data_IF_585844751897
#
_entry.id   IF_585844751897
#
_cell.length_a   1.000
_cell.length_b   1.000
_cell.length_c   1.000
_cell.angle_alpha   90.00
_cell.angle_beta   90.00
_cell.angle_gamma   90.00
#
_symmetry.space_group_name_H-M   'P 1'
#
loop_
_entity.id
_entity.type
_entity.pdbx_description
1 polymer ?
#
# COMPACT_ATOMS: atom_id res chain seq x y z
N UNK A 1 -22.44 21.14 -79.72
CA UNK A 1 -21.53 20.11 -79.63
C UNK A 1 -20.44 20.36 -78.65
N UNK A 2 -21.01 20.12 -77.49
CA UNK A 2 -19.48 19.68 -76.69
C UNK A 2 -19.96 18.25 -75.79
N UNK A 3 -19.05 17.53 -76.07
CA UNK A 3 -19.21 16.14 -75.22
C UNK A 3 -18.56 16.10 -73.96
N UNK A 4 -18.97 16.26 -72.91
CA UNK A 4 -17.86 15.85 -71.83
C UNK A 4 -17.75 14.65 -71.55
N UNK A 5 -16.67 14.01 -71.24
CA UNK A 5 -16.56 12.58 -70.98
C UNK A 5 -16.12 12.73 -69.25
N UNK A 6 -16.81 12.03 -68.48
CA UNK A 6 -16.68 12.11 -67.07
C UNK A 6 -15.86 10.98 -67.29
N UNK A 7 -14.65 11.22 -66.42
CA UNK A 7 -13.51 10.09 -66.26
C UNK A 7 -13.91 9.61 -64.69
N UNK A 8 -14.32 8.66 -64.89
CA UNK A 8 -14.38 7.79 -62.97
C UNK A 8 -13.24 7.73 -62.80
N UNK A 9 -12.33 8.11 -61.63
CA UNK A 9 -11.03 7.65 -61.22
C UNK A 9 -11.38 7.10 -59.98
N UNK A 10 -11.66 5.42 -59.90
CA UNK A 10 -11.76 4.18 -59.05
C UNK A 10 -10.48 4.57 -57.81
N UNK A 11 -10.99 5.21 -56.86
CA UNK A 11 -9.76 5.35 -55.66
C UNK A 11 -10.07 3.76 -55.04
N UNK A 12 -9.13 2.79 -55.19
CA UNK A 12 -9.01 1.47 -54.50
C UNK A 12 -8.31 2.00 -53.14
N UNK A 13 -9.32 1.84 -52.26
CA UNK A 13 -9.07 1.98 -51.07
C UNK A 13 -8.31 0.60 -50.22
N UNK A 14 -6.89 0.84 -50.31
CA UNK A 14 -6.19 -0.29 -49.33
C UNK A 14 -6.61 -0.42 -47.89
N UNK A 15 -7.37 -1.04 -47.29
CA UNK A 15 -7.16 -0.91 -45.86
C UNK A 15 -5.92 -2.20 -45.56
N UNK A 16 -4.91 -1.47 -44.98
CA UNK A 16 -4.02 -2.24 -44.20
C UNK A 16 -4.17 -2.66 -43.03
N UNK A 17 -5.40 -3.39 -42.67
CA UNK A 17 -5.57 -4.68 -41.30
C UNK A 17 -3.72 -4.54 -40.70
N UNK A 18 -3.84 -3.61 -39.80
CA UNK A 18 -2.61 -4.03 -39.06
C UNK A 18 -3.31 -4.70 -38.12
N UNK A 19 -2.51 -6.23 -37.95
CA UNK A 19 -3.32 -6.98 -36.95
C UNK A 19 -2.63 -6.56 -36.00
N UNK A 20 -3.69 -6.33 -35.09
CA UNK A 20 -3.21 -6.42 -33.68
C UNK A 20 -2.46 -8.31 -33.16
N UNK A 21 -1.02 -8.35 -33.09
CA UNK A 21 -0.26 -9.35 -32.74
C UNK A 21 -0.82 -9.63 -31.17
N UNK A 22 -2.23 -9.98 -30.83
CA UNK A 22 -2.24 -10.21 -29.55
C UNK A 22 -1.18 -10.83 -28.72
N UNK A 23 -0.62 -10.31 -27.82
CA UNK A 23 0.79 -10.85 -27.11
C UNK A 23 0.24 -12.23 -26.60
N UNK A 24 1.04 -13.12 -26.77
CA UNK A 24 1.28 -14.71 -26.11
C UNK A 24 0.52 -14.07 -24.87
N UNK A 25 -0.15 -15.16 -24.56
CA UNK A 25 -0.80 -15.07 -22.72
C UNK A 25 0.49 -15.11 -21.98
N UNK A 26 0.85 -14.34 -21.79
CA UNK A 26 2.05 -14.33 -20.84
C UNK A 26 1.90 -15.32 -19.78
N UNK A 27 2.95 -16.80 -20.19
CA UNK A 27 2.64 -17.68 -19.16
C UNK A 27 2.69 -16.58 -18.45
N UNK A 28 1.26 -17.50 -16.58
CA UNK A 28 1.07 -16.64 -15.74
C UNK A 28 2.71 -17.74 -14.94
N UNK A 29 3.45 -16.51 -14.82
CA UNK A 29 4.91 -17.10 -13.82
C UNK A 29 4.21 -17.40 -12.86
N UNK A 30 4.46 -18.68 -11.80
CA UNK A 30 3.91 -19.34 -10.71
C UNK A 30 4.35 -17.98 -9.79
N UNK A 31 3.46 -17.10 -9.36
CA UNK A 31 3.78 -15.99 -8.87
C UNK A 31 3.46 -16.97 -7.22
N UNK A 32 4.23 -16.20 -6.51
CA UNK A 32 4.39 -16.81 -5.39
C UNK A 32 4.42 -18.26 -5.20
N UNK A 33 5.59 -19.14 -5.84
CA UNK A 33 5.82 -20.69 -5.75
C UNK A 33 5.87 -21.01 -4.35
N UNK A 34 6.60 -20.41 -3.70
CA UNK A 34 7.08 -20.66 -1.95
C UNK A 34 6.09 -20.43 -1.20
N UNK A 35 4.95 -19.86 -1.30
CA UNK A 35 3.38 -19.29 -1.06
C UNK A 35 3.17 -20.44 -1.10
N UNK A 36 2.70 -20.85 -2.32
CA UNK A 36 2.24 -22.19 -3.04
C UNK A 36 2.69 -23.46 -2.18
N UNK A 37 3.60 -23.36 -1.73
CA UNK A 37 4.01 -24.78 -0.83
C UNK A 37 4.25 -24.61 -0.30
N UNK A 38 4.29 -23.41 0.76
CA UNK A 38 4.34 -23.89 2.16
C UNK A 38 3.22 -23.39 2.87
N UNK A 39 2.15 -22.33 2.02
CA UNK A 39 1.38 -22.05 2.83
C UNK A 39 1.45 -20.81 3.90
N UNK A 40 2.40 -20.00 3.59
CA UNK A 40 2.91 -19.36 4.72
C UNK A 40 3.31 -17.90 3.57
N UNK A 41 2.49 -16.98 4.21
CA UNK A 41 2.29 -15.45 3.38
C UNK A 41 3.20 -14.29 4.29
N UNK A 42 4.24 -13.81 4.37
CA UNK A 42 4.80 -12.47 5.02
C UNK A 42 4.47 -11.50 4.43
N UNK A 43 3.83 -10.85 5.38
CA UNK A 43 3.56 -9.40 5.40
C UNK A 43 4.44 -8.72 5.91
N UNK A 44 4.73 -7.09 5.35
CA UNK A 44 5.13 -6.29 6.32
C UNK A 44 4.74 -5.05 6.22
N UNK A 45 3.62 -4.16 7.06
CA UNK A 45 3.44 -2.98 7.02
C UNK A 45 4.36 -2.15 7.70
N UNK A 46 4.37 -1.14 7.18
CA UNK A 46 5.69 0.26 7.30
C UNK A 46 4.60 1.56 6.85
N UNK A 47 4.74 2.49 8.21
CA UNK A 47 4.47 4.05 7.64
C UNK A 47 5.70 4.36 7.58
N UNK A 48 6.43 4.84 6.38
CA UNK A 48 7.46 5.40 5.70
C UNK A 48 7.83 6.82 6.16
N UNK A 49 7.00 7.43 6.60
CA UNK A 49 7.87 8.85 7.54
C UNK A 49 8.17 9.63 6.21
N UNK A 50 7.18 10.52 5.88
CA UNK A 50 7.57 11.18 4.46
C UNK A 50 8.34 12.54 5.01
N UNK A 51 7.96 12.55 5.87
CA UNK A 51 9.04 14.15 6.75
C UNK A 51 10.51 13.83 7.36
N UNK A 52 10.63 12.44 7.29
CA UNK A 52 11.77 12.08 7.84
C UNK A 52 12.98 12.21 7.06
N UNK A 53 14.31 13.08 7.82
CA UNK A 53 15.25 13.68 6.85
C UNK A 53 15.60 12.69 5.82
N UNK A 54 16.78 12.96 4.53
CA UNK A 54 17.22 12.24 3.74
C UNK A 54 17.75 11.13 3.99
N UNK A 55 18.79 11.66 4.87
CA UNK A 55 20.08 10.70 5.27
C UNK A 55 19.17 9.29 6.25
N UNK A 56 18.44 9.96 6.75
CA UNK A 56 17.72 8.58 7.50
C UNK A 56 16.66 7.60 6.82
N UNK A 57 16.25 8.50 5.89
CA UNK A 57 15.81 7.87 5.66
C UNK A 57 16.15 6.85 3.88
N UNK A 58 17.24 7.00 2.72
CA UNK A 58 17.91 6.39 2.57
C UNK A 58 18.98 5.12 3.06
N UNK A 59 19.10 5.69 4.32
CA UNK A 59 19.86 4.39 5.20
C UNK A 59 18.25 3.26 5.69
N UNK A 60 17.35 3.87 5.86
CA UNK A 60 16.06 3.03 6.48
C UNK A 60 15.57 1.93 4.75
N UNK A 61 15.56 2.82 3.85
CA UNK A 61 15.26 2.02 2.42
C UNK A 61 16.20 1.01 2.23
N UNK A 62 17.62 0.90 2.53
CA UNK A 62 18.44 0.30 2.63
C UNK A 62 18.38 -1.03 3.50
N UNK A 63 17.83 -0.97 4.69
CA UNK A 63 17.32 -1.39 5.96
C UNK A 63 16.24 -2.09 5.57
N UNK A 64 14.84 -1.76 5.25
CA UNK A 64 13.87 -2.12 4.79
C UNK A 64 14.05 -3.38 3.92
N UNK A 65 14.78 -2.91 2.53
CA UNK A 65 15.01 -4.23 1.39
C UNK A 65 15.55 -5.13 2.00
N UNK A 66 17.08 -5.16 3.02
CA UNK A 66 17.70 -6.28 3.68
C UNK A 66 16.91 -6.68 4.46
N UNK A 67 15.95 -6.29 5.43
CA UNK A 67 15.12 -7.15 6.51
C UNK A 67 14.10 -7.88 5.43
N UNK A 68 13.03 -7.42 4.64
CA UNK A 68 12.31 -8.16 3.74
C UNK A 68 12.62 -9.42 2.88
N UNK A 69 14.23 -8.53 2.30
CA UNK A 69 14.77 -10.16 1.52
C UNK A 69 14.98 -11.53 2.39
N UNK A 70 15.32 -10.84 3.94
CA UNK A 70 16.22 -11.79 4.57
C UNK A 70 14.84 -12.29 5.42
N UNK A 71 13.60 -12.18 5.52
CA UNK A 71 12.62 -12.75 6.01
C UNK A 71 11.70 -13.13 5.23
N UNK A 72 12.26 -13.17 3.39
CA UNK A 72 11.11 -13.47 2.52
C UNK A 72 9.75 -12.97 2.86
N UNK A 73 9.79 -11.65 2.75
CA UNK A 73 8.59 -10.99 2.30
C UNK A 73 7.98 -11.00 1.36
N UNK A 74 6.39 -11.35 1.08
CA UNK A 74 6.08 -11.15 -0.15
C UNK A 74 5.17 -9.79 -0.76
N UNK A 75 4.63 -9.54 0.16
CA UNK A 75 4.27 -8.07 0.00
C UNK A 75 4.49 -7.23 1.36
N UNK A 76 4.75 -5.94 1.06
CA UNK A 76 5.08 -4.94 1.41
C UNK A 76 3.82 -3.82 1.39
N UNK A 77 3.17 -3.23 3.05
CA UNK A 77 2.11 -2.49 2.53
C UNK A 77 2.92 -1.06 3.37
N UNK A 78 3.03 0.00 2.72
CA UNK A 78 3.24 1.43 2.89
C UNK A 78 1.94 2.22 3.07
N UNK A 79 2.70 3.14 4.08
CA UNK A 79 1.99 4.27 4.35
C UNK A 79 2.68 5.58 4.32
N UNK A 80 2.07 6.83 4.20
CA UNK A 80 3.18 7.89 3.73
C UNK A 80 4.40 7.94 2.50
N UNK A 81 4.11 7.04 1.38
CA UNK A 81 4.78 7.43 0.80
C UNK A 81 4.57 8.49 -0.37
N UNK A 82 5.89 9.07 -0.83
CA UNK A 82 6.01 10.28 -0.76
C UNK A 82 6.56 10.51 -2.63
N UNK A 83 5.75 11.84 -3.21
CA UNK A 83 6.21 11.79 -4.62
C UNK A 83 5.76 13.10 -4.69
N UNK A 84 7.20 14.16 -5.40
CA UNK A 84 7.25 15.62 -5.34
C UNK A 84 8.52 15.42 -6.75
N UNK A 85 7.92 16.45 -7.47
CA UNK A 85 8.21 16.78 -9.12
C UNK A 85 9.17 18.68 -8.55
N UNK A 86 9.19 19.00 -7.28
CA UNK A 86 10.18 20.42 -6.49
C UNK A 86 11.44 19.60 -6.51
N UNK A 87 12.28 20.29 -6.89
CA UNK A 87 14.00 20.01 -7.07
C UNK A 87 14.31 20.17 -5.39
N UNK A 88 13.82 21.45 -4.79
CA UNK A 88 14.40 21.89 -3.37
C UNK A 88 13.66 20.76 -2.48
N UNK A 89 12.43 19.99 -2.55
CA UNK A 89 12.06 19.16 -1.85
C UNK A 89 12.14 17.80 -2.30
N UNK A 90 12.86 17.47 -3.26
CA UNK A 90 13.61 16.47 -3.48
C UNK A 90 14.70 16.37 -2.95
N UNK A 91 15.87 17.57 -3.02
CA UNK A 91 17.18 17.45 -2.42
C UNK A 91 16.69 17.82 -0.39
N UNK A 92 15.96 18.62 -0.03
CA UNK A 92 15.16 18.26 1.48
C UNK A 92 15.31 16.41 1.67
N UNK A 93 14.24 15.74 0.95
CA UNK A 93 13.81 15.00 1.29
C UNK A 93 14.41 13.29 0.89
N UNK A 94 16.07 14.18 -0.21
CA UNK A 94 16.74 12.64 -1.12
C UNK A 94 15.83 12.26 -1.64
N UNK A 95 14.65 12.09 -2.36
CA UNK A 95 13.95 11.38 -2.73
C UNK A 95 12.69 12.33 -3.62
N UNK A 96 12.13 11.74 -5.03
CA UNK A 96 11.20 12.17 -5.94
C UNK A 96 10.06 11.09 -5.71
N UNK A 97 10.32 9.84 -5.54
CA UNK A 97 9.16 8.82 -5.28
C UNK A 97 9.61 7.55 -4.39
N UNK A 98 9.42 7.72 -3.41
CA UNK A 98 9.64 7.07 -2.05
C UNK A 98 9.39 5.89 -2.09
N UNK A 99 8.52 5.30 -2.76
CA UNK A 99 7.77 4.01 -2.98
C UNK A 99 8.75 3.07 -4.13
N UNK A 100 9.04 4.00 -5.65
CA UNK A 100 10.07 3.63 -6.41
C UNK A 100 11.25 3.57 -6.26
N UNK A 101 11.70 4.11 -5.60
CA UNK A 101 13.53 4.36 -4.80
C UNK A 101 13.63 3.00 -3.98
N UNK A 102 12.49 2.48 -2.90
CA UNK A 102 12.38 0.99 -2.34
C UNK A 102 12.20 -0.07 -3.41
N UNK A 103 11.27 0.00 -4.28
CA UNK A 103 11.25 -1.24 -5.32
C UNK A 103 11.92 -1.31 -6.09
N UNK A 104 13.16 0.17 -6.80
CA UNK A 104 14.46 -0.54 -7.26
C UNK A 104 15.41 -0.70 -6.39
N UNK A 105 15.53 -1.16 -4.69
CA UNK A 105 16.42 -1.03 -3.96
C UNK A 105 16.05 -2.62 -3.66
N UNK A 106 15.02 -3.15 -3.63
CA UNK A 106 13.91 -4.36 -3.19
C UNK A 106 14.71 -5.65 -4.46
N UNK A 107 14.38 -4.92 -5.70
CA UNK A 107 14.28 -5.49 -6.88
C UNK A 107 15.72 -5.93 -7.63
N UNK A 108 17.03 -4.98 -7.06
CA UNK A 108 18.15 -5.22 -7.04
C UNK A 108 18.69 -6.60 -5.91
N UNK A 109 17.98 -6.44 -4.93
CA UNK A 109 18.11 -7.66 -3.93
C UNK A 109 17.44 -8.86 -4.00
N UNK A 110 15.86 -8.96 -4.45
CA UNK A 110 15.33 -9.85 -4.07
C UNK A 110 15.78 -10.84 -5.68
N UNK A 111 15.59 -11.95 -5.57
CA UNK A 111 15.32 -13.37 -6.76
C UNK A 111 14.41 -12.91 -7.45
N UNK A 112 12.51 -12.17 -7.30
CA UNK A 112 12.16 -12.13 -7.59
C UNK A 112 11.53 -10.51 -7.67
N UNK A 113 10.88 -10.23 -8.80
CA UNK A 113 10.85 -8.70 -8.62
C UNK A 113 9.58 -8.14 -7.78
N UNK A 114 9.32 -7.12 -7.52
CA UNK A 114 8.54 -6.64 -6.57
C UNK A 114 7.41 -5.89 -7.94
N UNK A 115 5.85 -6.09 -7.87
CA UNK A 115 5.64 -5.07 -8.47
C UNK A 115 4.71 -4.37 -7.44
N UNK A 116 4.62 -2.64 -8.03
CA UNK A 116 4.32 -1.58 -6.55
C UNK A 116 3.14 -1.23 -7.84
N UNK A 117 2.06 -1.02 -6.59
CA UNK A 117 0.59 -0.12 -6.67
C UNK A 117 0.34 0.71 -5.87
N UNK A 118 -0.11 1.71 -6.67
CA UNK A 118 0.11 3.03 -5.20
C UNK A 118 -1.53 3.42 -5.28
N UNK A 119 -1.62 3.96 -4.41
CA UNK A 119 -3.32 4.80 -4.05
C UNK A 119 -2.72 5.91 -3.58
N UNK A 120 -2.97 7.37 -4.26
CA UNK A 120 -2.79 8.86 -4.07
C UNK A 120 -3.47 9.11 -3.03
N UNK A 121 -3.17 9.28 -1.96
CA UNK A 121 -3.59 10.88 -0.89
C UNK A 121 -3.69 11.68 -1.62
N UNK A 122 -3.93 13.00 -0.72
CA UNK A 122 -4.00 14.31 -1.00
C UNK A 122 -2.68 15.08 -0.50
N UNK A 123 -1.95 15.84 -1.69
CA UNK A 123 -0.99 16.48 -1.66
C UNK A 123 -1.46 18.17 -2.72
N UNK A 124 -0.42 18.64 -2.52
CA UNK A 124 -0.87 19.61 -3.83
C UNK A 124 0.07 19.19 -5.04
N UNK A 125 -0.78 18.73 -6.35
CA UNK A 125 -0.28 18.15 -7.14
C UNK A 125 1.24 18.69 -8.02
N UNK A 126 2.53 17.86 -8.13
CA UNK A 126 3.38 18.36 -8.67
C UNK A 126 4.33 19.05 -7.38
N UNK A 127 3.56 19.05 -5.86
CA UNK A 127 4.67 19.96 -4.88
C UNK A 127 5.17 18.77 -4.07
N UNK A 128 3.85 18.29 -3.65
CA UNK A 128 3.98 17.08 -2.56
C UNK A 128 2.73 16.03 -2.12
N UNK A 129 3.14 15.19 -2.54
CA UNK A 129 1.70 13.96 -2.65
C UNK A 129 2.50 13.34 -1.81
N UNK A 130 1.70 12.57 -1.02
CA UNK A 130 1.32 11.18 0.06
C UNK A 130 0.89 10.34 -0.60
N UNK A 131 1.10 8.89 -0.45
CA UNK A 131 0.27 7.77 -0.62
C UNK A 131 0.33 6.62 0.12
N UNK A 132 -0.37 5.42 -0.21
CA UNK A 132 -0.24 4.36 0.18
C UNK A 132 0.29 3.83 -0.81
N UNK A 133 1.01 2.34 -0.97
CA UNK A 133 1.64 1.85 -1.61
C UNK A 133 1.91 0.28 -1.12
N UNK A 134 2.01 -0.57 -1.95
CA UNK A 134 1.67 -2.31 -2.00
C UNK A 134 2.68 -2.31 -3.01
N UNK A 135 3.83 -3.08 -2.37
CA UNK A 135 4.82 -3.43 -3.12
C UNK A 135 4.78 -5.18 -3.09
N UNK A 136 4.41 -6.12 -4.20
CA UNK A 136 4.38 -7.49 -3.74
C UNK A 136 5.49 -8.46 -4.89
N UNK A 137 5.89 -9.50 -4.81
CA UNK A 137 6.20 -10.64 -5.52
C UNK A 137 5.21 -11.52 -6.32
N UNK A 138 4.06 -11.35 -5.53
CA UNK A 138 3.15 -12.02 -5.88
C UNK A 138 2.23 -11.65 -7.08
N UNK A 139 1.82 -11.63 -8.06
CA UNK A 139 0.95 -11.13 -9.30
C UNK A 139 -0.05 -10.37 -9.21
N UNK A 140 -0.12 -9.25 -9.05
CA UNK A 140 -1.42 -8.21 -8.61
C UNK A 140 -2.43 -8.06 -9.55
N UNK A 141 -3.56 -9.20 -10.01
CA UNK A 141 -4.15 -9.43 -11.01
C UNK A 141 -5.07 -8.09 -10.89
N UNK A 142 -5.71 -7.79 -9.75
CA UNK A 142 -6.36 -5.98 -9.74
C UNK A 142 -6.29 -5.34 -8.88
N UNK A 143 -6.05 -4.16 -8.61
CA UNK A 143 -5.42 -2.97 -8.06
C UNK A 143 -6.94 -1.77 -7.99
N UNK A 144 -7.57 -1.39 -6.60
CA UNK A 144 -8.18 -0.56 -6.43
C UNK A 144 -8.32 -0.05 -5.55
N UNK A 145 -8.23 1.44 -5.33
CA UNK A 145 -8.64 2.23 -4.15
C UNK A 145 -10.15 3.04 -4.21
N UNK A 146 -10.16 3.14 -3.03
CA UNK A 146 -11.17 4.52 -2.76
C UNK A 146 -11.09 5.65 -1.25
N UNK A 147 -11.17 7.04 -1.51
CA UNK A 147 -11.11 7.57 -0.57
C UNK A 147 -12.15 7.55 0.56
N UNK A 148 -11.47 7.75 1.43
CA UNK A 148 -12.16 7.45 2.95
C UNK A 148 -12.56 8.79 3.55
N UNK A 149 -13.59 8.64 4.20
CA UNK A 149 -14.40 10.41 4.45
C UNK A 149 -13.47 10.85 5.99
N UNK A 150 -13.71 12.04 5.63
CA UNK A 150 -13.27 12.75 6.34
C UNK A 150 -11.73 13.10 6.11
N UNK A 151 -11.25 14.78 5.99
CA UNK A 151 -10.37 15.35 5.88
C UNK A 151 -9.19 15.90 6.78
N UNK A 152 -7.53 15.05 7.32
CA UNK A 152 -7.20 15.95 8.24
C UNK A 152 -6.64 17.13 7.91
N UNK A 153 -6.25 18.00 8.80
CA UNK A 153 -5.59 19.49 8.51
C UNK A 153 -4.06 18.96 9.28
N UNK A 154 -3.09 18.54 8.07
CA UNK A 154 -1.56 18.39 8.98
C UNK A 154 -0.88 19.54 8.04
N UNK A 155 0.41 20.04 9.34
CA UNK A 155 1.15 20.93 8.99
C UNK A 155 2.17 20.30 8.54
N UNK A 156 2.77 20.36 7.36
CA UNK A 156 3.99 20.37 6.74
C UNK A 156 5.07 21.20 6.60
N UNK A 157 6.03 22.04 7.43
CA UNK A 157 7.51 22.77 7.41
C UNK A 157 5.97 24.23 6.93
N UNK A 158 5.45 24.60 7.78
CA UNK A 158 4.28 25.78 8.21
C UNK A 158 3.31 25.72 7.26
N UNK A 159 3.35 25.06 5.96
CA UNK A 159 2.40 24.99 5.04
C UNK A 159 1.33 24.12 5.48
N UNK A 160 -0.27 24.36 5.94
CA UNK A 160 -1.63 23.47 6.09
C UNK A 160 -1.81 22.78 4.94
N UNK A 161 -2.07 21.68 4.74
CA UNK A 161 -1.90 20.65 4.28
C UNK A 161 -3.63 19.68 4.39
N UNK A 162 -4.19 19.68 3.61
CA UNK A 162 -5.37 19.03 3.62
C UNK A 162 -5.20 17.40 3.05
N UNK A 163 -5.51 16.41 4.17
CA UNK A 163 -4.80 15.38 3.92
C UNK A 163 -6.11 13.93 3.88
N UNK A 164 -6.67 13.61 2.49
CA UNK A 164 -7.54 12.61 2.10
C UNK A 164 -6.89 11.39 2.54
N UNK A 165 -7.67 10.43 3.31
CA UNK A 165 -7.07 9.45 3.69
C UNK A 165 -7.34 8.10 2.66
N UNK A 166 -7.32 7.12 2.18
CA UNK A 166 -7.87 6.16 1.45
C UNK A 166 -7.48 4.68 2.06
N UNK A 167 -8.70 3.80 1.46
CA UNK A 167 -7.75 2.28 1.68
C UNK A 167 -7.89 1.66 0.05
N UNK A 168 -6.81 0.68 -0.14
CA UNK A 168 -6.55 0.12 -1.44
C UNK A 168 -6.49 -1.25 -1.31
N UNK A 169 -6.93 -2.06 -2.18
CA UNK A 169 -6.90 -3.56 -2.39
C UNK A 169 -6.15 -4.06 -3.28
N UNK A 170 -5.40 -4.97 -3.13
CA UNK A 170 -4.86 -5.94 -4.07
C UNK A 170 -5.30 -7.41 -4.35
N UNK A 171 -5.87 -7.62 -5.18
CA UNK A 171 -6.18 -9.15 -5.30
C UNK A 171 -5.26 -9.92 -6.16
N UNK A 172 -4.95 -10.85 -5.78
CA UNK A 172 -3.96 -11.82 -6.20
C UNK A 172 -4.56 -13.39 -6.47
N UNK A 173 -4.00 -13.98 -7.55
CA UNK A 173 -4.44 -15.38 -7.41
C UNK A 173 -3.39 -16.39 -7.72
N UNK A 174 -2.98 -16.85 -6.46
CA UNK A 174 -2.11 -17.93 -5.81
C UNK A 174 -2.42 -18.80 -6.04
N UNK A 175 -1.79 -20.05 -6.97
CA UNK A 175 -2.03 -21.28 -6.98
C UNK A 175 -1.14 -22.25 -6.71
N UNK A 176 -2.75 -23.07 -5.74
CA UNK A 176 -2.70 -24.07 -4.55
C UNK A 176 -3.09 -23.09 -3.35
N UNK A 177 -2.74 -21.81 -3.21
CA UNK A 177 -3.08 -21.46 -2.02
C UNK A 177 -4.48 -20.48 -1.92
N UNK A 178 -5.10 -20.09 -3.05
CA UNK A 178 -6.05 -19.29 -3.02
C UNK A 178 -6.06 -17.80 -3.70
N UNK A 179 -7.30 -17.35 -4.09
CA UNK A 179 -7.33 -16.14 -3.76
C UNK A 179 -7.06 -15.20 -2.63
N UNK A 180 -6.15 -14.32 -2.93
CA UNK A 180 -5.49 -13.25 -1.29
C UNK A 180 -6.33 -12.04 -2.14
N UNK A 181 -6.98 -11.27 -0.62
CA UNK A 181 -7.26 -9.71 -1.21
C UNK A 181 -6.14 -8.90 -0.05
N UNK A 182 -5.29 -8.05 -0.28
CA UNK A 182 -4.80 -7.53 0.77
C UNK A 182 -5.05 -5.84 0.27
N UNK A 183 -5.23 -5.46 1.76
CA UNK A 183 -6.09 -4.34 1.80
C UNK A 183 -4.69 -3.29 2.46
N UNK A 184 -4.10 -2.11 1.69
CA UNK A 184 -3.78 -1.24 2.78
C UNK A 184 -4.26 0.27 3.15
N UNK A 185 -4.31 0.44 3.96
CA UNK A 185 -4.43 2.05 4.53
C UNK A 185 -4.17 2.66 5.49
N UNK A 186 -4.11 3.87 5.64
CA UNK A 186 -3.68 5.08 6.59
C UNK A 186 -4.87 5.95 6.97
N UNK A 187 -4.73 5.93 8.85
CA UNK A 187 -6.28 6.34 8.74
C UNK A 187 -5.54 7.75 9.59
N UNK A 188 -6.85 8.70 9.64
CA UNK A 188 -5.91 9.72 10.40
C UNK A 188 -5.77 9.80 11.92
N UNK A 189 -4.55 10.80 11.92
CA UNK A 189 -3.92 10.61 12.76
C UNK A 189 -4.21 12.06 13.98
N UNK A 190 -5.11 12.65 12.86
CA UNK A 190 -4.94 14.21 13.68
C UNK A 190 -6.67 14.42 14.11
N UNK A 191 -7.57 13.38 13.66
CA UNK A 191 -9.41 13.13 13.82
C UNK A 191 -9.79 13.25 14.85
N UNK A 192 -10.99 13.68 15.32
CA UNK A 192 -11.47 13.48 16.42
C UNK A 192 -11.94 11.97 16.18
N UNK A 193 -12.18 11.29 17.20
CA UNK A 193 -12.95 9.94 17.44
C UNK A 193 -13.78 9.65 16.34
N UNK A 194 -14.72 10.55 16.24
CA UNK A 194 -15.96 10.15 15.26
C UNK A 194 -15.72 10.16 14.36
N UNK A 195 -14.63 11.28 13.93
CA UNK A 195 -13.63 11.19 12.39
C UNK A 195 -13.15 9.81 11.89
N UNK A 196 -12.53 9.52 13.04
CA UNK A 196 -11.93 7.95 12.97
C UNK A 196 -12.77 7.06 12.80
N UNK A 197 -13.86 6.75 13.26
CA UNK A 197 -14.93 6.04 13.69
C UNK A 197 -15.73 5.81 12.61
N UNK A 198 -16.19 7.29 11.84
CA UNK A 198 -16.33 7.21 10.32
C UNK A 198 -15.59 6.92 9.29
N UNK A 199 -13.82 6.55 9.10
CA UNK A 199 -13.41 6.06 8.40
C UNK A 199 -13.14 4.64 8.69
N UNK A 200 -13.48 4.04 9.56
CA UNK A 200 -13.55 2.55 9.92
C UNK A 200 -14.66 2.13 9.35
N UNK A 201 -15.64 2.55 9.59
CA UNK A 201 -16.90 2.68 9.28
C UNK A 201 -16.86 2.47 7.54
N UNK A 202 -16.22 3.54 6.88
CA UNK A 202 -16.13 3.50 4.95
C UNK A 202 -15.11 2.25 4.76
N UNK A 203 -14.03 2.16 5.66
CA UNK A 203 -12.96 1.44 5.22
C UNK A 203 -13.47 -0.11 5.09
N UNK A 204 -14.32 -0.39 6.13
CA UNK A 204 -15.11 -2.14 6.73
C UNK A 204 -15.89 -2.07 5.63
N UNK A 205 -16.79 -1.29 4.95
CA UNK A 205 -17.53 -1.00 4.11
C UNK A 205 -17.06 -1.55 3.09
N UNK A 206 -16.23 -0.63 2.10
CA UNK A 206 -15.39 -1.16 0.89
C UNK A 206 -15.07 -2.34 1.05
N UNK A 207 -14.24 -2.77 2.14
CA UNK A 207 -14.08 -4.60 2.20
C UNK A 207 -15.15 -5.23 1.89
N UNK A 208 -16.17 -5.25 2.69
CA UNK A 208 -17.37 -5.83 2.46
C UNK A 208 -18.08 -5.78 0.81
N UNK A 209 -18.08 -4.51 0.26
CA UNK A 209 -18.80 -4.16 -1.01
C UNK A 209 -17.40 -5.03 -2.23
N UNK A 210 -15.99 -5.34 -1.96
CA UNK A 210 -15.50 -6.32 -2.87
C UNK A 210 -15.20 -7.39 -2.54
N UNK A 211 -15.60 -7.87 -1.46
CA UNK A 211 -15.41 -9.85 -0.94
C UNK A 211 -17.05 -9.99 -1.17
N UNK A 212 -17.81 -9.16 -1.49
CA UNK A 212 -19.59 -9.53 -2.19
C UNK A 212 -19.50 -9.78 -3.68
N UNK A 213 -18.47 -9.09 -4.29
CA UNK A 213 -18.12 -9.55 -5.95
C UNK A 213 -17.55 -10.63 -6.36
N UNK A 214 -16.10 -10.12 -5.27
CA UNK A 214 -15.07 -11.20 -5.73
C UNK A 214 -14.56 -12.13 -4.15
N UNK A 215 -15.00 -13.04 -3.48
CA UNK A 215 -14.79 -13.30 -2.57
C UNK A 215 -13.09 -13.92 -1.78
N UNK A 216 -12.93 -13.40 -1.77
CA UNK A 216 -10.99 -14.14 -0.98
C UNK A 216 -11.11 -14.93 -0.32
N UNK A 217 -10.09 -15.76 -0.53
CA UNK A 217 -9.95 -17.41 0.54
C UNK A 217 -9.23 -16.81 1.49
N UNK A 218 -8.40 -15.79 1.56
CA UNK A 218 -7.52 -15.21 2.37
C UNK A 218 -7.37 -13.98 2.14
N UNK A 219 -8.28 -13.08 3.48
CA UNK A 219 -8.13 -11.49 3.45
C UNK A 219 -7.26 -10.78 4.30
N UNK A 220 -6.43 -10.31 4.01
CA UNK A 220 -5.74 -9.20 5.40
C UNK A 220 -5.52 -7.67 4.61
N UNK A 221 -5.79 -7.28 6.48
CA UNK A 221 -5.83 -6.05 6.26
C UNK A 221 -4.82 -5.75 7.13
N UNK A 222 -4.06 -4.61 6.87
CA UNK A 222 -2.87 -4.06 6.95
C UNK A 222 -2.76 -2.40 6.68
N UNK A 223 -1.78 -1.82 7.75
CA UNK A 223 -1.97 -0.68 7.28
C UNK A 223 -2.05 0.65 8.77
N UNK A 224 -1.25 1.92 8.76
CA UNK A 224 -1.25 2.66 9.93
C UNK A 224 -3.16 3.19 10.09
N UNK A 225 -3.40 2.22 11.49
CA UNK A 225 -4.78 2.67 11.52
C UNK A 225 -4.73 4.23 12.74
N UNK A 226 -3.60 4.55 13.08
CA UNK A 226 -3.65 5.36 13.94
C UNK A 226 -4.35 5.13 15.34
N UNK A 227 -4.42 4.16 15.68
CA UNK A 227 -4.83 3.56 17.26
C UNK A 227 -4.13 3.55 17.82
N UNK A 228 -4.18 4.63 19.07
CA UNK A 228 -3.15 4.49 20.54
C UNK A 228 -4.03 3.77 21.67
N UNK A 229 -3.79 2.14 21.60
CA UNK A 229 -5.21 1.34 22.67
C UNK A 229 -4.27 1.37 23.54
N UNK A 230 -3.51 2.05 24.64
CA UNK A 230 -3.00 2.60 25.70
C UNK A 230 -3.78 3.71 25.89
N UNK A 231 -3.84 4.84 25.18
CA UNK A 231 -4.50 6.10 25.06
C UNK A 231 -6.05 6.04 25.75
N UNK A 232 -6.65 5.34 25.72
CA UNK A 232 -8.29 4.71 25.94
C UNK A 232 -8.95 4.31 25.18
N UNK A 233 -10.52 4.53 26.23
CA UNK A 233 -11.39 3.81 25.88
C UNK A 233 -11.91 3.69 24.08
N UNK A 234 -12.03 5.23 23.69
CA UNK A 234 -12.01 5.45 22.82
C UNK A 234 -11.65 4.96 21.61
N UNK A 235 -10.43 4.43 21.44
CA UNK A 235 -9.34 3.76 19.96
C UNK A 235 -9.79 2.67 20.59
N UNK A 236 -9.91 1.71 21.57
CA UNK A 236 -9.98 1.03 21.83
C UNK A 236 -11.43 0.11 21.04
N UNK A 237 -12.83 1.48 21.48
CA UNK A 237 -13.85 1.18 20.90
C UNK A 237 -13.87 0.78 19.31
N UNK A 238 -13.10 2.03 18.57
CA UNK A 238 -12.87 1.52 17.31
C UNK A 238 -11.99 0.51 16.56
N UNK A 239 -10.90 0.04 17.56
CA UNK A 239 -10.41 -1.45 16.90
C UNK A 239 -11.36 -2.54 17.36
N UNK A 240 -12.25 -2.41 18.08
CA UNK A 240 -13.44 -3.64 18.47
C UNK A 240 -14.30 -3.64 17.41
N UNK A 241 -14.07 -2.69 16.48
CA UNK A 241 -15.03 -2.30 15.27
C UNK A 241 -14.96 -3.20 14.13
N UNK A 242 -13.55 -3.04 13.85
CA UNK A 242 -12.60 -3.73 13.44
C UNK A 242 -12.59 -5.46 13.60
N UNK A 243 -12.20 -5.97 14.84
CA UNK A 243 -12.08 -7.14 15.45
C UNK A 243 -13.92 -7.87 15.62
N UNK A 244 -14.66 -7.10 15.58
CA UNK A 244 -16.27 -7.47 15.57
C UNK A 244 -16.73 -7.76 13.98
N UNK A 245 -15.84 -6.96 12.66
CA UNK A 245 -15.98 -7.35 11.44
C UNK A 245 -15.49 -8.63 11.30
N UNK A 246 -14.90 -9.16 12.22
CA UNK A 246 -14.12 -10.49 12.03
C UNK A 246 -13.29 -10.48 11.96
N UNK A 247 -12.18 -9.48 11.32
CA UNK A 247 -10.69 -9.16 11.50
C UNK A 247 -9.94 -9.98 12.62
N UNK A 248 -8.90 -10.57 12.77
CA UNK A 248 -7.87 -10.81 13.57
C UNK A 248 -6.62 -10.12 13.63
N UNK A 249 -6.41 -9.04 14.95
CA UNK A 249 -4.97 -8.76 15.32
C UNK A 249 -4.62 -10.34 15.41
N UNK A 250 -3.33 -10.06 14.00
CA UNK A 250 -2.53 -11.29 14.60
C UNK A 250 -1.26 -11.47 15.16
N UNK A 251 -1.13 -9.85 15.55
CA UNK A 251 0.27 -9.34 16.01
C UNK A 251 -0.05 -9.45 17.96
N UNK A 252 -1.11 -9.07 18.33
CA UNK A 252 -1.82 -9.38 19.40
C UNK A 252 -1.85 -10.50 19.75
N UNK A 253 -2.34 -11.88 18.90
CA UNK A 253 -2.60 -13.10 19.23
C UNK A 253 -0.98 -13.95 19.58
N UNK A 254 -0.04 -13.46 18.25
CA UNK A 254 1.19 -14.20 18.55
C UNK A 254 2.06 -13.17 19.80
N UNK A 255 1.77 -12.26 20.73
CA UNK A 255 2.45 -12.04 21.91
C UNK A 255 1.68 -12.50 22.77
N UNK A 256 0.42 -13.08 23.02
CA UNK A 256 -0.17 -13.60 23.76
C UNK A 256 0.65 -14.98 23.85
N UNK A 257 0.31 -15.38 22.79
CA UNK A 257 1.31 -17.27 22.62
C UNK A 257 2.09 -17.28 23.22
N UNK A 258 2.91 -16.35 22.47
CA UNK A 258 4.32 -16.63 22.93
C UNK A 258 4.90 -16.28 23.98
N UNK A 259 4.31 -15.13 24.85
CA UNK A 259 5.04 -14.29 25.72
C UNK A 259 3.92 -13.91 27.45
N UNK A 260 2.64 -14.37 26.91
CA UNK A 260 1.53 -14.18 27.86
C UNK A 260 1.27 -12.80 27.77
N UNK A 261 1.66 -11.96 27.09
CA UNK A 261 1.54 -10.91 26.89
C UNK A 261 0.29 -10.08 26.09
N UNK A 262 -0.39 -9.11 26.59
CA UNK A 262 -1.73 -8.47 26.03
C UNK A 262 -1.05 -6.89 25.40
N UNK A 263 0.15 -7.09 25.06
CA UNK A 263 0.59 -5.77 24.25
C UNK A 263 0.20 -5.70 22.98
N UNK A 264 0.35 -4.65 22.25
CA UNK A 264 -0.56 -4.09 21.10
C UNK A 264 0.76 -4.03 19.50
N UNK A 265 1.24 -3.29 20.26
CA UNK A 265 2.58 -2.72 18.89
C UNK A 265 3.81 -3.31 19.35
N UNK A 266 4.71 -3.54 18.84
CA UNK A 266 6.71 -3.14 18.79
C UNK A 266 6.84 -2.07 18.34
N UNK A 267 7.28 -1.03 18.63
CA UNK A 267 8.44 -0.47 18.25
C UNK A 267 9.56 -0.58 17.64
N UNK A 268 10.59 -1.04 16.71
CA UNK A 268 11.04 -1.68 15.81
C UNK A 268 12.26 -0.31 16.31
N UNK A 269 13.53 -1.20 17.13
CA UNK A 269 14.66 -0.48 17.75
C UNK A 269 15.75 0.43 16.47
N UNK A 270 15.93 -0.24 15.46
CA UNK A 270 16.69 0.02 13.93
C UNK A 270 16.80 1.06 14.12
N UNK A 271 16.05 2.65 14.32
CA UNK A 271 15.74 4.02 13.76
C UNK A 271 15.76 4.74 15.14
N UNK A 272 16.77 5.71 15.16
CA UNK A 272 16.74 6.39 16.50
C UNK A 272 15.49 7.85 16.80
N UNK A 273 14.84 7.54 16.39
CA UNK A 273 13.66 8.81 15.66
C UNK A 273 12.18 8.49 15.79
N UNK A 274 12.16 7.06 15.47
CA UNK A 274 10.79 6.57 15.97
C UNK A 274 9.99 6.76 17.78
N UNK A 275 9.02 7.69 17.44
CA UNK A 275 8.13 7.88 18.22
C UNK A 275 7.02 6.50 18.51
N UNK A 276 7.42 5.55 19.53
CA UNK A 276 6.50 4.21 20.12
C UNK A 276 5.11 5.06 20.30
N UNK A 277 4.24 4.94 20.06
CA UNK A 277 2.70 5.65 20.46
C UNK A 277 2.39 5.09 21.42
N UNK A 278 3.03 3.79 21.49
CA UNK A 278 2.58 2.88 23.06
C UNK A 278 2.81 2.74 24.15
N UNK A 279 3.42 3.63 24.37
CA UNK A 279 4.53 4.21 25.75
C UNK A 279 5.52 2.71 26.36
N UNK A 280 5.58 1.66 25.54
CA UNK A 280 6.42 0.97 25.50
C UNK A 280 8.13 1.23 25.45
N UNK A 281 9.16 0.83 26.08
CA UNK A 281 10.36 1.07 25.81
C UNK A 281 10.89 0.41 24.82
N UNK A 282 12.01 0.56 24.19
CA UNK A 282 12.08 -0.38 22.72
C UNK A 282 12.73 -1.51 23.40
N UNK A 283 12.61 -2.75 23.21
CA UNK A 283 13.59 -4.25 23.43
C UNK A 283 14.61 -3.71 23.15
N UNK A 284 15.38 -3.87 24.14
CA UNK A 284 16.90 -4.09 23.94
C UNK A 284 17.12 -5.13 23.10
N UNK A 285 17.47 -6.08 21.73
CA UNK A 285 17.80 -7.06 21.75
C UNK A 285 19.25 -7.32 22.06
#
# INVERSE_FOLDING_TARGET
LFRNQLGITLLTLVLLFSGCASKPPQELSAACPDVAKTGQLNVLTLNTLYDAPAAVRTKSWADIAQFAVANNVHVLLLQEALLTDVDQIQQLLGTSDSARDLQRILNARSPEPYELRVAWETGVPLVLTTANAILSRCDVTRHFSTFLPIESEEAFEGIELKITRNVQVAQMSIPGYGNLHIYNTHLCAACSIEGLQQQVAALLAFVQRVEAKVQGNHVVLGGDLNLDLAKGVADQAVYETVTRAGFRDVYAEYRRTQFGETRQTLCWNGVPDIHCTDGVSPVQG
#
